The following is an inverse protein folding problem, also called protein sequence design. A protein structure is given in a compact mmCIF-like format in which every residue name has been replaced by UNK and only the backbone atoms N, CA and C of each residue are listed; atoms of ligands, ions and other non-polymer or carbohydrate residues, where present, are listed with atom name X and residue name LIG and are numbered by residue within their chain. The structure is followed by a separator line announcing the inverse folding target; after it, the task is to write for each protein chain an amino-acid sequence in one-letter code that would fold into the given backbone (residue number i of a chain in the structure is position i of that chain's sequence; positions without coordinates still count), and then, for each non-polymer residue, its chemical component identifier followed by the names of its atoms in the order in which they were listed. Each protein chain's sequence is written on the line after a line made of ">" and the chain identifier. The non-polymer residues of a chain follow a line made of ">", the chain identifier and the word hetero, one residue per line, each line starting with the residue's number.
data_IF_826592952075
#
_entry.id   IF_826592952075
#
_cell.length_a   1.000
_cell.length_b   1.000
_cell.length_c   1.000
_cell.angle_alpha   90.00
_cell.angle_beta   90.00
_cell.angle_gamma   90.00
#
_symmetry.space_group_name_H-M   'P 1'
#
loop_
_entity.id
_entity.type
_entity.pdbx_description
1 polymer ?
#
# COMPACT_ATOMS: atom_id res chain seq x y z
N UNK A 1 -9.94 -13.19 -15.07
CA UNK A 1 -10.14 -12.99 -12.99
C UNK A 1 -8.87 -14.35 -12.32
N UNK A 2 -7.82 -13.49 -12.49
CA UNK A 2 -6.59 -13.73 -11.70
C UNK A 2 -6.75 -14.01 -9.97
N UNK A 3 -6.32 -14.89 -9.18
CA UNK A 3 -6.26 -15.31 -8.26
C UNK A 3 -4.57 -14.76 -7.20
N UNK A 4 -4.12 -14.65 -6.87
CA UNK A 4 -2.85 -14.64 -6.55
C UNK A 4 -2.70 -13.71 -5.17
N UNK A 5 -1.53 -13.39 -4.57
CA UNK A 5 -0.80 -12.36 -3.62
C UNK A 5 -0.45 -11.50 -3.98
N UNK A 6 -0.51 -10.31 -2.98
CA UNK A 6 0.77 -9.23 -3.23
C UNK A 6 1.39 -8.22 -2.13
N UNK A 7 2.63 -8.71 -2.23
CA UNK A 7 3.53 -8.38 -1.52
C UNK A 7 3.78 -7.07 -1.13
N UNK A 8 3.52 -6.83 0.22
CA UNK A 8 3.88 -5.25 0.64
C UNK A 8 4.96 -5.17 1.68
N UNK A 9 6.00 -4.86 1.19
CA UNK A 9 7.16 -4.00 2.53
C UNK A 9 6.68 -2.49 2.86
N UNK A 10 6.74 -2.23 3.92
CA UNK A 10 7.04 -1.08 4.83
C UNK A 10 8.69 -0.88 5.27
N UNK A 11 9.03 -0.26 4.13
CA UNK A 11 10.80 -0.13 4.55
C UNK A 11 10.70 1.16 5.33
N UNK A 12 9.72 1.57 6.45
CA UNK A 12 9.88 3.15 7.22
C UNK A 12 9.71 2.27 8.55
N UNK A 13 10.37 3.39 9.37
CA UNK A 13 9.88 3.46 10.86
C UNK A 13 8.66 3.33 11.45
N UNK A 14 7.67 3.22 10.58
CA UNK A 14 6.73 3.78 11.44
C UNK A 14 5.49 2.48 11.16
N UNK A 15 4.62 2.33 11.84
CA UNK A 15 3.41 1.30 11.61
C UNK A 15 2.10 1.96 10.36
N UNK A 16 2.32 1.30 9.02
CA UNK A 16 1.04 1.71 8.42
C UNK A 16 -0.05 0.44 8.14
N UNK A 17 -1.26 1.09 7.81
CA UNK A 17 -1.76 0.45 7.46
C UNK A 17 -2.10 0.38 5.87
N UNK A 18 -2.65 -0.81 5.08
CA UNK A 18 -2.96 -0.93 4.00
C UNK A 18 -4.43 -1.65 3.58
N UNK A 19 -5.06 -0.90 2.02
CA UNK A 19 -5.98 -1.68 1.49
C UNK A 19 -5.49 -1.31 0.13
N UNK A 20 -6.09 -2.94 -0.39
CA UNK A 20 -5.79 -3.17 -1.73
C UNK A 20 -7.16 -2.93 -2.62
N UNK A 21 -7.90 -2.43 -3.34
CA UNK A 21 -8.68 -2.22 -4.31
C UNK A 21 -8.80 -3.03 -5.43
N UNK A 22 -9.54 -3.45 -6.12
CA UNK A 22 -9.66 -4.02 -7.46
C UNK A 22 -9.50 -2.75 -8.59
N UNK A 23 -8.86 -2.84 -9.78
CA UNK A 23 -9.12 -2.07 -10.89
C UNK A 23 -10.73 -1.66 -10.92
N UNK A 24 -10.93 -0.34 -10.89
CA UNK A 24 -12.08 -0.23 -11.39
C UNK A 24 -13.53 0.09 -10.15
N UNK A 25 -13.07 -0.39 -8.90
CA UNK A 25 -13.99 0.01 -7.74
C UNK A 25 -13.97 1.14 -7.39
N UNK A 26 -14.87 2.34 -8.20
CA UNK A 26 -14.70 3.79 -7.94
C UNK A 26 -15.15 4.19 -5.85
N UNK A 27 -15.94 3.24 -5.50
CA UNK A 27 -16.43 3.28 -4.19
C UNK A 27 -16.62 1.67 -3.34
N UNK A 28 -16.09 1.22 -2.57
CA UNK A 28 -16.22 -0.07 -1.89
C UNK A 28 -15.17 -0.30 -1.27
N UNK A 29 -15.97 -1.75 -0.18
CA UNK A 29 -14.46 -2.00 0.62
C UNK A 29 -13.51 -2.77 -0.33
N UNK A 30 -12.35 -2.58 0.37
CA UNK A 30 -11.13 -3.09 0.17
C UNK A 30 -11.27 -4.77 -0.21
N UNK A 31 -10.39 -5.15 -1.47
CA UNK A 31 -10.86 -6.93 -1.71
C UNK A 31 -10.00 -7.41 -0.53
N UNK A 32 -8.63 -6.44 0.04
CA UNK A 32 -7.91 -7.02 0.84
C UNK A 32 -7.30 -5.66 1.90
N UNK A 33 -7.04 -6.10 3.18
CA UNK A 33 -6.90 -4.82 4.27
C UNK A 33 -5.84 -5.18 5.11
N UNK A 34 -4.93 -4.18 5.97
CA UNK A 34 -4.14 -5.19 7.06
C UNK A 34 -3.32 -4.20 7.48
N UNK A 35 -2.54 -4.41 8.84
CA UNK A 35 -1.35 -3.34 8.83
C UNK A 35 0.59 -3.88 8.41
N UNK A 36 0.97 -3.04 8.02
CA UNK A 36 2.31 -3.34 7.89
C UNK A 36 3.27 -2.46 8.89
N UNK A 37 3.85 -3.40 9.61
CA UNK A 37 4.74 -3.30 10.54
C UNK A 37 6.35 -2.95 9.88
N UNK A 38 7.03 -2.16 10.84
CA UNK A 38 8.18 -1.45 10.03
C UNK A 38 9.32 -2.53 9.55
N UNK A 39 9.84 -2.19 8.29
CA UNK A 39 10.51 -3.79 7.81
C UNK A 39 10.26 -4.87 7.80
N UNK A 40 9.24 -5.20 8.08
CA UNK A 40 8.01 -6.43 7.25
C UNK A 40 7.40 -6.58 6.07
N UNK A 41 7.43 -7.36 5.06
CA UNK A 41 7.00 -7.87 4.27
C UNK A 41 5.08 -8.55 4.45
N UNK A 42 4.17 -8.11 4.15
CA UNK A 42 3.15 -8.43 4.61
C UNK A 42 2.62 -9.08 3.10
N UNK A 43 1.68 -10.02 3.06
CA UNK A 43 1.49 -10.94 1.93
C UNK A 43 -0.31 -10.74 1.94
N UNK A 44 -1.06 -9.97 0.78
CA UNK A 44 -2.22 -9.73 0.75
C UNK A 44 -2.84 -10.82 -0.33
N UNK A 45 -3.59 -11.70 -0.31
CA UNK A 45 -4.58 -12.51 -0.99
C UNK A 45 -5.35 -11.69 -1.21
N UNK A 46 -5.37 -11.81 -3.08
CA UNK A 46 -6.16 -11.11 -3.98
C UNK A 46 -6.91 -12.00 -5.00
N UNK A 47 -7.92 -11.76 -5.29
CA UNK A 47 -8.89 -12.36 -6.16
C UNK A 47 -9.85 -11.58 -6.78
N UNK A 48 -10.25 -12.31 -8.20
CA UNK A 48 -11.60 -11.42 -9.01
C UNK A 48 -11.44 -10.40 -9.96
N UNK A 49 -10.50 -9.67 -9.87
CA UNK A 49 -9.21 -8.37 -10.75
C UNK A 49 -8.43 -8.89 -11.50
N UNK A 50 -7.95 -8.39 -12.35
CA UNK A 50 -6.85 -8.65 -13.77
C UNK A 50 -5.15 -7.92 -12.39
N UNK A 51 -6.16 -6.78 -12.48
CA UNK A 51 -5.59 -5.13 -12.05
C UNK A 51 -5.74 -5.17 -10.26
N UNK A 52 -4.95 -4.69 -9.52
CA UNK A 52 -5.25 -4.25 -8.33
C UNK A 52 -4.32 -2.68 -7.77
N UNK A 53 -5.40 -1.38 -6.86
CA UNK A 53 -4.85 -0.12 -6.46
C UNK A 53 -4.28 -0.61 -5.19
N UNK A 54 -3.17 -0.70 -4.73
CA UNK A 54 -2.54 -0.71 -3.32
C UNK A 54 -2.29 0.61 -2.54
N UNK A 55 -3.28 0.31 -1.69
CA UNK A 55 -3.57 2.40 -1.17
C UNK A 55 -3.14 2.14 0.46
N UNK A 56 -2.20 3.10 0.48
CA UNK A 56 -1.87 2.94 2.33
C UNK A 56 -1.92 4.46 2.83
N UNK A 57 -2.03 4.24 4.31
CA UNK A 57 -2.55 4.82 5.40
C UNK A 57 -1.83 5.22 5.98
N UNK A 58 -1.51 6.30 6.82
CA UNK A 58 -0.43 6.63 7.66
C UNK A 58 -1.15 6.09 9.00
N UNK A 59 -1.19 5.53 9.59
CA UNK A 59 -1.88 5.15 11.08
C UNK A 59 -1.92 6.55 11.99
N UNK A 60 -2.70 7.28 12.21
CA UNK A 60 -2.70 8.19 13.21
C UNK A 60 -2.36 9.65 12.31
N UNK A 61 -1.96 10.17 11.57
CA UNK A 61 -1.79 10.89 10.55
C UNK A 61 -2.85 11.27 9.56
N UNK A 62 -3.92 10.83 8.82
CA UNK A 62 -5.09 10.61 8.38
C UNK A 62 -4.65 10.88 6.73
N UNK A 63 -2.96 10.86 6.40
CA UNK A 63 -2.99 10.37 5.15
C UNK A 63 -2.84 9.26 4.63
N UNK A 64 -3.01 9.56 3.37
CA UNK A 64 -3.86 8.73 2.16
C UNK A 64 -2.69 8.84 0.87
N UNK A 65 -1.80 7.42 0.95
CA UNK A 65 -1.22 7.43 -0.34
C UNK A 65 -1.40 6.34 -1.04
N UNK A 66 -1.78 6.64 -2.60
CA UNK A 66 -2.10 5.75 -3.42
C UNK A 66 -1.01 5.13 -4.62
N UNK A 67 -1.09 3.93 -3.97
CA UNK A 67 0.26 3.07 -4.71
C UNK A 67 -0.18 3.05 -6.29
N UNK A 68 0.73 2.18 -6.77
CA UNK A 68 0.98 1.78 -8.30
C UNK A 68 0.10 0.92 -8.08
N UNK A 69 -0.86 0.70 -9.72
CA UNK A 69 -2.16 -0.63 -9.98
C UNK A 69 -0.67 -1.80 -10.49
N UNK A 70 -1.05 -2.67 -9.92
CA UNK A 70 -0.25 -3.98 -10.22
C UNK A 70 -1.24 -5.32 -10.03
N UNK A 71 -0.39 -6.21 -11.09
CA UNK A 71 -1.26 -7.31 -11.27
C UNK A 71 -1.22 -8.59 -10.17
N UNK A 72 -1.75 -9.53 -10.23
CA UNK A 72 -1.73 -10.57 -8.70
C UNK A 72 -0.46 -10.96 -8.60
N UNK A 73 0.27 -11.43 -8.09
CA UNK A 73 1.35 -12.47 -7.71
C UNK A 73 3.16 -11.28 -7.96
N UNK A 74 2.57 -9.81 -7.36
CA UNK A 74 3.29 -8.76 -7.50
C UNK A 74 4.20 -7.94 -6.17
N UNK A 75 5.40 -7.71 -5.92
CA UNK A 75 5.85 -7.23 -4.38
C UNK A 75 6.04 -5.58 -5.31
N UNK A 76 5.46 -4.70 -4.00
CA UNK A 76 4.82 -3.94 -3.96
C UNK A 76 5.96 -3.02 -2.47
N UNK A 77 7.16 -2.35 -2.80
CA UNK A 77 8.16 -1.64 -1.75
C UNK A 77 7.32 -0.31 -1.33
N UNK A 78 6.85 0.02 -0.24
CA UNK A 78 6.60 1.44 0.02
C UNK A 78 7.70 2.64 1.04
N UNK A 79 8.13 3.37 0.57
CA UNK A 79 8.88 4.18 1.44
C UNK A 79 8.68 5.35 1.75
N UNK A 80 8.40 5.84 3.26
CA UNK A 80 8.24 7.01 3.35
C UNK A 80 8.98 7.75 4.27
N UNK A 81 9.93 8.56 3.43
CA UNK A 81 10.76 9.78 4.23
C UNK A 81 9.88 10.53 4.60
N UNK A 82 9.99 11.19 6.00
CA UNK A 82 9.70 12.17 6.43
C UNK A 82 11.14 13.01 5.81
N UNK A 83 10.45 14.19 4.73
CA UNK A 83 11.20 15.33 4.42
C UNK A 83 11.25 16.29 5.38
N UNK A 84 12.25 16.10 6.33
CA UNK A 84 12.60 17.04 7.20
C UNK A 84 13.17 17.94 6.46
N UNK A 85 12.28 18.54 6.17
CA UNK A 85 12.76 19.90 5.05
C UNK A 85 13.92 20.36 4.67
N UNK A 86 15.14 20.11 3.81
CA UNK A 86 16.08 20.41 3.57
C UNK A 86 15.68 22.52 3.93
N UNK A 87 17.07 23.06 4.54
CA UNK A 87 16.63 24.43 4.93
C UNK A 87 16.61 25.41 4.34
N UNK A 88 15.74 25.91 3.73
CA UNK A 88 15.57 27.39 2.77
C UNK A 88 16.83 28.14 2.83
N UNK A 89 18.21 27.55 2.61
CA UNK A 89 19.36 28.44 2.40
C UNK A 89 18.97 29.49 1.07
N UNK A 90 18.57 30.30 1.33
CA UNK A 90 18.93 31.75 0.74
C UNK A 90 18.06 33.04 1.25
#
# INVERSE_FOLDING_TARGET
>A
MANGKITITNSTAQTLAFNIYGNGVTSGSPVASGTLLPNKPNDALVSGYDLYQANIFLTGSGGVFYGPTVGPDTQVEFIVSSDSGAASDD
#
